data_IF_766056930812
#
_entry.id   IF_766056930812
#
_cell.length_a   1.000
_cell.length_b   1.000
_cell.length_c   1.000
_cell.angle_alpha   90.00
_cell.angle_beta   90.00
_cell.angle_gamma   90.00
#
_symmetry.space_group_name_H-M   'P 1'
#
loop_
_entity.id
_entity.type
_entity.pdbx_description
1 polymer ?
#
# COMPACT_ATOMS: atom_id res chain seq x y z
N UNK A 1 -7.54 13.03 23.27
CA UNK A 1 -8.95 12.39 23.05
C UNK A 1 -9.17 12.42 21.57
N UNK A 2 -10.04 12.04 21.03
CA UNK A 2 -10.09 11.79 19.44
C UNK A 2 -11.95 12.26 19.10
N UNK A 3 -11.95 13.34 18.45
CA UNK A 3 -13.24 14.04 18.06
C UNK A 3 -13.44 13.88 16.25
N UNK A 4 -14.10 13.36 15.52
CA UNK A 4 -14.57 13.48 14.38
C UNK A 4 -15.72 13.64 14.26
N UNK A 5 -15.78 15.00 12.71
CA UNK A 5 -16.95 14.93 11.92
C UNK A 5 -16.51 14.49 10.39
N UNK A 6 -17.12 13.55 9.55
CA UNK A 6 -17.07 12.90 8.36
C UNK A 6 -18.02 14.14 7.22
N UNK A 7 -17.53 14.35 6.02
CA UNK A 7 -18.26 14.78 5.03
C UNK A 7 -18.37 13.78 3.82
N UNK A 8 -19.73 14.18 3.17
CA UNK A 8 -20.38 13.39 1.91
C UNK A 8 -20.70 12.24 2.62
N UNK A 9 -21.17 11.09 1.42
CA UNK A 9 -21.96 9.83 0.96
C UNK A 9 -21.42 8.83 2.13
N UNK A 10 -19.91 8.81 0.99
CA UNK A 10 -19.16 7.81 1.32
C UNK A 10 -17.84 7.26 2.64
N UNK A 11 -18.38 7.59 3.62
CA UNK A 11 -17.66 7.81 4.79
C UNK A 11 -17.17 6.53 5.65
N UNK A 12 -17.59 5.06 5.08
CA UNK A 12 -17.12 3.60 5.78
C UNK A 12 -15.77 4.23 5.85
N UNK A 13 -14.72 4.41 5.25
CA UNK A 13 -13.16 4.17 5.46
C UNK A 13 -13.12 4.93 6.33
N UNK A 14 -13.58 5.83 7.23
CA UNK A 14 -13.18 6.22 8.41
C UNK A 14 -12.55 5.19 9.79
N UNK A 15 -13.44 4.00 9.15
CA UNK A 15 -12.64 3.14 10.38
C UNK A 15 -11.46 2.79 10.59
N UNK A 16 -10.65 2.92 9.56
CA UNK A 16 -9.37 2.61 9.48
C UNK A 16 -8.50 4.00 10.12
N UNK A 17 -8.67 5.27 10.03
CA UNK A 17 -8.25 6.29 10.87
C UNK A 17 -8.66 6.30 12.23
N UNK A 18 -9.97 6.05 12.67
CA UNK A 18 -10.39 6.11 14.05
C UNK A 18 -9.51 4.75 14.56
N UNK A 19 -8.93 3.72 14.05
CA UNK A 19 -8.55 2.62 14.77
C UNK A 19 -7.22 3.31 15.20
N UNK A 20 -6.07 3.52 13.99
CA UNK A 20 -4.80 4.40 14.41
C UNK A 20 -4.67 5.44 15.47
N UNK A 21 -5.36 6.52 15.33
CA UNK A 21 -5.78 7.60 16.42
C UNK A 21 -6.12 6.82 17.21
N UNK A 22 -7.23 6.23 17.26
CA UNK A 22 -7.34 5.26 18.60
C UNK A 22 -5.88 4.45 19.52
N UNK A 23 -5.38 4.16 18.40
CA UNK A 23 -4.17 3.27 19.06
C UNK A 23 -2.70 3.79 19.44
N UNK A 24 -3.41 5.27 18.19
CA UNK A 24 -1.66 5.81 19.10
C UNK A 24 -1.89 6.80 20.24
N UNK A 25 -3.29 7.32 20.90
CA UNK A 25 -3.74 8.24 21.50
C UNK A 25 -3.67 7.36 23.19
N UNK A 26 -3.79 5.80 22.70
CA UNK A 26 -3.36 5.04 23.85
C UNK A 26 -1.89 4.54 24.09
N UNK A 27 -0.83 4.75 22.81
CA UNK A 27 0.28 3.95 23.61
C UNK A 27 1.66 5.52 23.44
N UNK A 28 1.02 6.62 23.21
CA UNK A 28 1.75 7.57 23.25
C UNK A 28 0.98 8.87 23.29
N UNK A 29 2.10 10.22 24.11
CA UNK A 29 1.04 11.47 24.38
C UNK A 29 1.28 12.28 22.79
N UNK A 30 0.35 12.44 21.99
CA UNK A 30 -0.33 13.59 21.24
C UNK A 30 -0.15 15.35 21.27
N UNK A 31 0.10 15.36 20.63
CA UNK A 31 -0.16 17.15 20.62
C UNK A 31 -1.11 17.42 20.30
N UNK A 32 -1.93 18.36 20.47
CA UNK A 32 -3.39 18.56 20.31
C UNK A 32 -3.43 19.58 18.98
N UNK A 33 -4.64 18.44 18.10
CA UNK A 33 -3.94 18.64 16.37
C UNK A 33 -5.89 18.35 15.47
N UNK A 34 -5.70 19.73 15.15
CA UNK A 34 -6.77 19.70 13.72
C UNK A 34 -6.38 19.50 12.47
N UNK A 35 -7.05 18.67 11.35
CA UNK A 35 -6.65 18.12 10.28
C UNK A 35 -8.09 17.45 9.48
N UNK A 36 -7.67 17.49 8.15
CA UNK A 36 -8.31 16.65 7.21
C UNK A 36 -7.97 15.61 6.57
N UNK A 37 -8.67 14.60 6.53
CA UNK A 37 -8.32 13.19 6.30
C UNK A 37 -9.36 12.97 4.82
N UNK A 38 -9.03 12.77 3.89
CA UNK A 38 -9.39 12.18 1.97
C UNK A 38 -9.26 10.68 2.91
N UNK A 39 -10.54 10.28 1.94
CA UNK A 39 -10.55 8.50 2.75
C UNK A 39 -11.02 7.99 1.48
N UNK A 40 -11.28 8.82 0.62
CA UNK A 40 -11.02 8.02 -0.70
C UNK A 40 -9.67 7.47 -1.80
N UNK A 41 -9.84 7.35 -2.37
CA UNK A 41 -8.26 6.50 -3.04
C UNK A 41 -7.71 7.51 -3.80
N UNK A 42 -8.37 8.15 -4.41
CA UNK A 42 -7.54 9.42 -5.60
C UNK A 42 -7.29 11.00 -4.34
N UNK A 43 -5.81 11.53 -4.79
CA UNK A 43 -5.57 12.46 -3.79
C UNK A 43 -6.11 13.66 -4.70
N UNK A 44 -6.88 14.71 -3.33
CA UNK A 44 -7.50 15.67 -3.58
C UNK A 44 -6.84 17.56 -4.05
N UNK A 45 -6.10 17.40 -3.38
CA UNK A 45 -5.25 18.91 -3.73
C UNK A 45 -4.22 19.12 -4.71
N UNK A 46 -4.80 19.56 -6.24
CA UNK A 46 -4.06 19.50 -6.98
C UNK A 46 -3.54 20.71 -6.93
N UNK A 47 -1.80 20.30 -7.96
CA UNK A 47 -0.75 21.41 -7.68
C UNK A 47 -0.91 22.39 -8.38
N UNK A 48 -2.14 22.60 -9.11
CA UNK A 48 -2.37 23.86 -10.18
C UNK A 48 -3.56 24.71 -9.12
N UNK A 49 -4.16 24.59 -8.13
CA UNK A 49 -4.31 25.48 -7.21
C UNK A 49 -3.04 26.40 -6.56
N UNK A 50 -2.47 27.80 -7.34
CA UNK A 50 -1.92 28.16 -6.12
C UNK A 50 -2.42 29.02 -5.06
N UNK A 51 -3.37 29.62 -4.67
CA UNK A 51 -4.25 30.13 -4.57
C UNK A 51 -5.27 28.85 -3.14
N UNK A 52 -4.98 29.36 -1.99
CA UNK A 52 -5.72 28.61 -1.06
C UNK A 52 -5.38 27.13 -1.14
N UNK A 53 -4.16 26.61 -0.76
CA UNK A 53 -4.11 25.45 -0.32
C UNK A 53 -4.42 24.92 0.98
N UNK A 54 -5.13 24.01 0.56
CA UNK A 54 -5.60 22.97 1.85
C UNK A 54 -4.63 21.45 2.10
N UNK A 55 -4.39 21.71 3.50
CA UNK A 55 -4.17 20.87 4.19
C UNK A 55 -4.76 19.23 4.14
N UNK A 56 -4.48 18.37 3.19
CA UNK A 56 -5.62 16.97 3.44
C UNK A 56 -4.41 15.83 3.36
N UNK A 57 -4.44 15.10 4.50
CA UNK A 57 -4.13 13.96 4.63
C UNK A 57 -4.73 12.78 3.61
N UNK A 58 -4.03 12.35 2.62
CA UNK A 58 -3.99 11.42 1.90
C UNK A 58 -3.47 9.70 1.63
N UNK A 59 -3.83 8.32 1.84
CA UNK A 59 -3.77 7.44 1.78
C UNK A 59 -2.39 7.20 0.17
N UNK A 60 -2.50 8.19 -0.53
CA UNK A 60 -1.97 7.91 -1.77
C UNK A 60 -1.47 9.83 -2.57
N UNK A 61 -0.36 10.07 -2.21
CA UNK A 61 0.08 10.87 -3.14
C UNK A 61 -0.29 10.71 -5.37
N UNK A 62 0.16 12.15 -5.52
CA UNK A 62 0.78 12.13 -7.10
C UNK A 62 1.84 12.87 -7.38
N UNK A 63 2.42 12.94 -8.69
CA UNK A 63 2.94 14.15 -8.96
C UNK A 63 2.23 15.11 -9.75
N UNK A 64 1.22 15.49 -9.51
CA UNK A 64 -0.21 16.36 -9.57
C UNK A 64 -0.64 17.23 -8.61
N UNK A 65 -0.25 16.29 -7.12
CA UNK A 65 -1.15 16.50 -5.85
C UNK A 65 -0.02 17.18 -5.10
N UNK A 66 -0.59 17.75 -4.15
CA UNK A 66 0.08 18.27 -2.79
C UNK A 66 -0.63 17.90 -1.41
N UNK A 67 -1.16 16.72 -1.64
CA UNK A 67 -1.72 16.06 -0.45
C UNK A 67 -0.45 15.63 0.53
N UNK A 68 -0.76 15.70 1.76
CA UNK A 68 0.19 15.03 2.88
C UNK A 68 0.36 13.64 2.96
N UNK A 69 0.89 12.55 2.40
CA UNK A 69 0.77 11.28 2.10
C UNK A 69 1.16 10.83 3.44
N UNK A 70 0.20 9.29 3.87
CA UNK A 70 0.41 9.05 5.04
C UNK A 70 0.20 7.33 4.76
N UNK A 71 1.26 6.68 5.86
CA UNK A 71 0.77 4.80 5.39
C UNK A 71 -0.85 4.70 4.89
N UNK A 72 -0.69 3.60 3.92
CA UNK A 72 -1.90 3.05 3.72
C UNK A 72 -3.11 2.58 4.58
N UNK A 73 -4.56 2.47 4.46
CA UNK A 73 -5.35 2.06 5.28
C UNK A 73 -4.85 0.68 5.41
N UNK A 74 -4.66 0.20 4.28
CA UNK A 74 -4.45 -1.52 4.44
C UNK A 74 -2.90 -2.00 4.44
N UNK A 75 -1.50 -0.89 4.64
CA UNK A 75 -0.85 -0.93 5.59
C UNK A 75 -0.75 -0.95 6.95
N UNK A 76 -2.03 0.41 7.25
CA UNK A 76 -1.57 0.45 8.90
C UNK A 76 -2.59 -0.67 9.08
N UNK A 77 -3.93 -1.25 8.52
CA UNK A 77 -4.95 -2.09 9.30
C UNK A 77 -3.96 -3.35 9.60
N UNK A 78 -3.24 -3.37 8.70
CA UNK A 78 -2.26 -4.76 8.18
C UNK A 78 -1.02 -5.21 9.73
N UNK A 79 -0.49 -3.74 10.64
CA UNK A 79 -0.14 -3.38 11.17
C UNK A 79 -0.72 -3.27 12.85
N UNK A 80 -1.78 -2.60 12.58
CA UNK A 80 -2.45 -3.12 13.94
C UNK A 80 -2.75 -4.20 14.30
N UNK A 81 -3.54 -5.24 13.73
CA UNK A 81 -4.30 -6.61 13.72
C UNK A 81 -3.35 -7.19 14.14
N UNK A 82 -1.65 -7.28 12.77
CA UNK A 82 -0.44 -8.31 13.31
C UNK A 82 -1.11 -9.23 13.52
N UNK A 83 -1.02 -10.66 13.05
CA UNK A 83 -1.39 -11.87 12.97
C UNK A 83 -3.28 -12.02 14.06
N UNK A 84 -3.55 -11.08 14.53
CA UNK A 84 -5.08 -11.02 15.01
C UNK A 84 -5.80 -10.91 14.01
N UNK A 85 -5.78 -11.52 12.71
CA UNK A 85 -6.89 -11.64 11.73
C UNK A 85 -6.39 -13.18 10.96
N UNK A 86 -6.86 -14.02 10.11
CA UNK A 86 -6.67 -14.84 9.32
C UNK A 86 -5.93 -14.10 7.98
N UNK A 87 -6.20 -12.57 7.82
CA UNK A 87 -5.81 -11.43 6.62
C UNK A 87 -4.18 -11.52 6.14
N UNK A 88 -3.76 -11.07 5.28
CA UNK A 88 -2.36 -10.71 4.85
C UNK A 88 -2.33 -9.65 5.75
N UNK A 89 -0.86 -9.65 6.55
CA UNK A 89 -0.09 -8.45 7.25
C UNK A 89 1.15 -8.94 6.62
N UNK A 90 1.91 -7.81 7.24
CA UNK A 90 4.06 -7.73 7.18
C UNK A 90 4.32 -8.31 7.86
N UNK A 91 3.84 -9.73 8.97
CA UNK A 91 4.48 -10.69 9.69
C UNK A 91 4.18 -11.85 9.33
N UNK A 92 3.36 -11.89 8.73
CA UNK A 92 2.38 -13.35 8.14
C UNK A 92 3.26 -13.46 6.62
N UNK A 93 3.81 -12.29 6.14
CA UNK A 93 4.39 -12.37 4.89
C UNK A 93 6.03 -13.00 4.92
N UNK A 94 6.43 -12.63 6.02
CA UNK A 94 7.89 -13.19 6.44
C UNK A 94 7.85 -14.02 6.49
N UNK A 95 7.20 -15.01 7.27
CA UNK A 95 6.87 -16.34 7.53
C UNK A 95 6.46 -17.32 6.59
N UNK A 96 5.78 -16.87 5.50
CA UNK A 96 5.29 -17.54 4.48
C UNK A 96 6.15 -16.88 2.79
N UNK A 97 7.53 -16.91 2.67
CA UNK A 97 8.05 -16.65 1.72
C UNK A 97 8.11 -17.70 0.11
N UNK A 98 7.26 -18.52 0.18
CA UNK A 98 7.43 -19.85 -0.45
C UNK A 98 8.79 -20.22 -0.46
N UNK A 99 9.32 -21.19 -1.23
CA UNK A 99 9.93 -22.23 -1.72
C UNK A 99 11.31 -21.13 -1.60
N UNK A 100 12.74 -22.06 -1.79
CA UNK A 100 13.92 -21.17 -2.06
C UNK A 100 14.10 -20.39 -3.40
N UNK A 101 14.87 -19.57 -3.25
CA UNK A 101 14.75 -19.37 -4.80
C UNK A 101 15.13 -19.54 -5.98
N UNK A 102 15.60 -21.06 -5.90
CA UNK A 102 15.96 -21.96 -6.93
C UNK A 102 15.19 -22.88 -7.51
N UNK A 103 14.54 -22.98 -6.30
CA UNK A 103 13.01 -23.84 -6.72
C UNK A 103 11.70 -22.87 -7.19
N UNK A 104 11.88 -21.97 -7.17
CA UNK A 104 10.90 -21.01 -7.78
C UNK A 104 10.09 -20.91 -9.40
N UNK A 105 9.05 -20.48 -9.54
CA UNK A 105 8.88 -20.80 -11.17
C UNK A 105 9.46 -19.23 -11.42
N UNK A 106 10.06 -19.40 -12.93
CA UNK A 106 10.55 -18.60 -13.84
C UNK A 106 9.87 -17.61 -14.42
N UNK A 107 7.93 -18.08 -14.11
CA UNK A 107 7.04 -17.26 -15.05
C UNK A 107 6.75 -16.08 -14.28
N UNK A 108 6.72 -14.58 -14.80
CA UNK A 108 6.25 -13.84 -14.22
C UNK A 108 4.89 -13.65 -14.12
N UNK A 109 4.46 -13.12 -11.88
CA UNK A 109 2.56 -13.35 -12.14
C UNK A 109 1.87 -12.05 -11.43
N UNK A 110 0.97 -12.37 -11.98
CA UNK A 110 0.21 -11.03 -11.51
C UNK A 110 -1.70 -11.41 -11.25
N UNK A 111 -1.99 -11.31 -10.11
CA UNK A 111 -3.64 -11.55 -10.52
C UNK A 111 -4.33 -10.35 -9.98
N UNK A 112 -5.08 -9.67 -10.28
CA UNK A 112 -5.86 -8.79 -9.66
C UNK A 112 -6.79 -8.09 -10.42
N UNK A 113 -7.30 -7.13 -10.57
CA UNK A 113 -9.08 -6.28 -11.03
C UNK A 113 -8.68 -5.57 -12.28
N UNK A 114 -9.46 -5.21 -12.93
CA UNK A 114 -9.33 -4.42 -14.05
C UNK A 114 -9.33 -3.31 -13.66
N UNK A 115 -8.53 -2.64 -12.21
CA UNK A 115 -8.74 -1.26 -12.14
C UNK A 115 -7.94 0.13 -12.92
N UNK A 116 -7.28 -0.33 -14.01
CA UNK A 116 -6.86 0.53 -14.90
C UNK A 116 -6.08 -0.11 -16.29
N UNK A 117 -6.21 0.76 -17.71
CA UNK A 117 -6.00 0.33 -18.68
C UNK A 117 -4.78 -0.69 -19.01
N UNK A 118 -3.79 -0.51 -18.05
CA UNK A 118 -2.20 -0.79 -17.96
C UNK A 118 -2.57 -2.49 -17.59
N UNK A 119 -3.23 -2.91 -16.83
CA UNK A 119 -3.45 -4.32 -16.53
C UNK A 119 -4.56 -4.83 -17.04
N UNK A 120 -5.15 -4.24 -18.24
CA UNK A 120 -6.33 -5.09 -19.51
C UNK A 120 -4.89 -5.12 -20.39
N UNK A 121 -3.67 -4.16 -20.54
CA UNK A 121 -2.55 -4.66 -21.84
C UNK A 121 -1.13 -5.94 -20.81
N UNK A 122 -1.77 -5.80 -20.04
CA UNK A 122 -0.52 -6.97 -19.35
C UNK A 122 -0.89 -8.31 -19.15
N UNK A 123 -2.86 -8.77 -19.14
CA UNK A 123 -3.25 -9.97 -19.29
C UNK A 123 -3.61 -10.14 -20.82
N UNK A 124 -3.60 -9.28 -21.85
CA UNK A 124 -3.35 -9.21 -23.20
C UNK A 124 -1.83 -9.72 -23.67
N UNK A 125 -1.02 -9.08 -23.05
CA UNK A 125 0.40 -9.61 -22.83
C UNK A 125 0.81 -11.22 -22.65
N UNK A 126 0.07 -11.40 -21.29
CA UNK A 126 0.11 -12.89 -20.75
C UNK A 126 -0.43 -14.12 -21.48
N UNK A 127 -2.12 -13.69 -22.46
CA UNK A 127 -2.34 -14.30 -23.66
C UNK A 127 -1.33 -14.59 -24.45
N UNK A 128 -0.43 -13.36 -25.30
CA UNK A 128 0.60 -13.38 -26.32
C UNK A 128 2.17 -14.56 -26.10
N UNK A 129 2.44 -14.37 -24.45
CA UNK A 129 3.38 -15.17 -23.98
C UNK A 129 3.05 -15.74 -22.69
N UNK A 130 2.34 -16.79 -22.90
CA UNK A 130 2.25 -16.99 -21.19
C UNK A 130 3.54 -18.24 -20.83
N UNK A 131 4.26 -18.57 -21.55
CA UNK A 131 5.80 -19.23 -21.11
C UNK A 131 6.41 -17.87 -20.59
N UNK A 132 6.08 -16.67 -21.06
CA UNK A 132 6.84 -15.33 -19.82
C UNK A 132 5.67 -14.81 -19.11
N UNK A 133 4.75 -14.46 -18.91
CA UNK A 133 3.78 -14.01 -17.85
C UNK A 133 2.87 -15.01 -17.98
N UNK A 134 2.75 -15.51 -16.84
CA UNK A 134 1.14 -15.96 -16.11
C UNK A 134 0.37 -14.52 -15.60
N UNK A 135 -0.57 -13.48 -15.62
CA UNK A 135 -1.40 -13.15 -15.22
C UNK A 135 -2.67 -13.06 -16.08
N UNK A 136 -3.44 -12.91 -14.60
CA UNK A 136 -5.06 -12.99 -14.98
C UNK A 136 -5.87 -12.24 -14.45
N UNK A 137 -7.04 -11.81 -14.70
CA UNK A 137 -7.82 -11.12 -14.01
C UNK A 137 -9.14 -11.95 -12.57
N UNK A 138 -9.36 -11.57 -11.76
CA UNK A 138 -9.64 -12.13 -10.83
C UNK A 138 -11.84 -11.67 -10.27
N UNK A 139 -11.81 -10.76 -11.36
CA UNK A 139 -13.08 -10.32 -11.39
C UNK A 139 -12.39 -8.55 -12.39
N UNK A 140 -13.58 -8.70 -12.73
CA UNK A 140 -14.11 -7.11 -13.47
C UNK A 140 -15.13 -6.04 -12.70
N UNK A 141 -14.94 -4.90 -12.77
CA UNK A 141 -15.78 -3.70 -12.31
C UNK A 141 -15.63 -2.56 -13.16
N UNK A 142 -14.61 -2.10 -13.35
CA UNK A 142 -14.21 -0.92 -14.05
C UNK A 142 -14.49 -1.03 -15.48
N UNK A 143 -14.19 -1.94 -16.42
CA UNK A 143 -14.40 -2.14 -17.93
C UNK A 143 -15.37 -3.45 -17.91
N UNK A 144 -15.75 -3.30 -19.25
CA UNK A 144 -16.42 -4.34 -19.82
C UNK A 144 -15.41 -5.63 -20.06
N UNK A 145 -15.99 -6.71 -19.03
CA UNK A 145 -15.32 -8.09 -19.50
C UNK A 145 -15.48 -8.85 -21.03
N UNK A 146 -14.32 -8.76 -21.54
CA UNK A 146 -14.57 -9.50 -22.76
C UNK A 146 -13.64 -10.82 -22.83
N UNK A 147 -14.21 -12.31 -22.56
CA UNK A 147 -13.07 -13.31 -22.36
C UNK A 147 -12.42 -13.23 -23.74
N UNK A 148 -12.76 -13.37 -24.94
CA UNK A 148 -11.95 -13.36 -25.75
C UNK A 148 -10.38 -12.68 -25.88
N UNK A 149 -10.65 -11.32 -25.69
CA UNK A 149 -9.80 -10.58 -25.33
C UNK A 149 -8.30 -10.84 -23.89
N UNK A 150 -8.77 -11.33 -23.01
CA UNK A 150 -8.28 -11.27 -21.22
C UNK A 150 -8.79 -12.74 -20.95
N UNK A 151 -9.45 -13.25 -21.72
CA UNK A 151 -9.58 -14.87 -20.96
C UNK A 151 -10.28 -15.02 -19.73
N UNK A 152 -10.52 -16.30 -19.17
CA UNK A 152 -11.70 -16.05 -18.46
C UNK A 152 -11.40 -15.84 -16.67
N UNK A 153 -12.10 -15.37 -15.88
CA UNK A 153 -11.96 -15.04 -14.60
C UNK A 153 -11.30 -16.20 -13.61
N UNK A 154 -10.47 -16.21 -13.25
CA UNK A 154 -9.36 -16.97 -12.21
C UNK A 154 -10.17 -16.67 -10.74
N UNK A 155 -9.99 -17.65 -10.07
CA UNK A 155 -10.44 -17.40 -8.41
C UNK A 155 -9.45 -16.82 -7.92
N UNK A 156 -9.29 -16.16 -7.04
CA UNK A 156 -8.60 -15.38 -5.85
C UNK A 156 -7.39 -16.54 -5.16
N UNK A 157 -6.23 -16.05 -5.31
CA UNK A 157 -5.09 -17.03 -5.07
C UNK A 157 -4.70 -16.75 -3.58
N UNK A 158 -4.40 -17.55 -2.81
CA UNK A 158 -3.44 -17.01 -1.34
C UNK A 158 -2.50 -16.00 -1.76
N UNK A 159 -2.03 -14.74 -1.23
CA UNK A 159 -1.22 -13.87 -1.25
C UNK A 159 0.11 -15.00 -0.94
N UNK A 160 0.14 -15.30 -0.44
CA UNK A 160 1.83 -16.36 -0.28
C UNK A 160 2.10 -17.50 -1.59
N UNK A 161 1.12 -17.81 -2.25
CA UNK A 161 1.34 -18.17 -3.59
C UNK A 161 2.19 -17.32 -4.23
N UNK A 162 1.86 -16.35 -4.26
CA UNK A 162 2.34 -15.00 -5.57
C UNK A 162 3.99 -15.58 -5.00
N UNK A 163 4.68 -15.97 -3.48
CA UNK A 163 6.13 -16.48 -3.48
C UNK A 163 6.53 -17.27 -4.03
N UNK A 164 5.72 -18.21 -5.10
CA UNK A 164 6.16 -19.57 -5.66
C UNK A 164 6.93 -19.28 -7.12
N UNK A 165 6.89 -17.79 -7.61
CA UNK A 165 6.88 -17.18 -8.45
C UNK A 165 8.57 -16.40 -8.03
N UNK A 166 8.88 -15.95 -8.94
CA UNK A 166 10.33 -15.07 -9.00
C UNK A 166 9.69 -13.86 -9.05
N UNK A 167 9.37 -13.64 -10.56
CA UNK A 167 9.12 -12.03 -11.16
C UNK A 167 8.11 -11.82 -10.50
N UNK A 168 7.54 -10.62 -9.70
CA UNK A 168 6.31 -10.29 -9.32
C UNK A 168 5.95 -8.97 -10.26
N UNK A 169 4.99 -8.66 -10.84
CA UNK A 169 4.57 -7.52 -11.59
C UNK A 169 3.58 -6.81 -10.52
N UNK A 170 4.10 -5.94 -10.56
CA UNK A 170 3.67 -4.63 -9.60
C UNK A 170 3.03 -3.62 -10.70
N UNK A 171 1.28 -3.66 -11.06
CA UNK A 171 1.27 -2.36 -11.67
C UNK A 171 -0.26 -1.99 -10.62
N UNK A 172 -0.12 -0.54 -10.90
CA UNK A 172 -0.96 0.26 -10.36
C UNK A 172 -2.38 0.12 -10.36
N UNK A 173 -3.29 0.05 -9.55
CA UNK A 173 -4.55 0.34 -9.62
C UNK A 173 -5.55 1.82 -10.28
N UNK A 174 -6.80 2.06 -9.45
CA UNK A 174 -7.09 3.08 -9.56
C UNK A 174 -5.60 4.25 -9.10
N UNK A 175 -4.68 3.71 -8.08
CA UNK A 175 -4.36 4.51 -7.57
C UNK A 175 -3.04 3.85 -7.31
N UNK A 176 -1.65 4.27 -6.39
CA UNK A 176 -0.40 3.62 -6.45
C UNK A 176 -0.88 2.08 -5.94
N UNK A 177 -0.51 0.99 -5.98
CA UNK A 177 -0.70 -0.83 -5.77
C UNK A 177 -0.53 -0.80 -4.14
N UNK A 178 -1.62 -0.76 -3.31
CA UNK A 178 -0.93 -0.90 -1.97
C UNK A 178 -0.22 -2.52 -1.41
N UNK A 179 -0.52 -3.32 -2.77
CA UNK A 179 0.02 -4.52 -2.70
C UNK A 179 1.51 -4.36 -2.32
N UNK A 180 1.95 -3.27 -3.09
CA UNK A 180 3.70 -3.03 -3.04
C UNK A 180 4.67 -3.68 -1.75
N UNK A 181 4.03 -3.13 -0.41
CA UNK A 181 4.94 -3.57 0.33
C UNK A 181 4.92 -4.76 1.04
N UNK A 182 4.05 -5.67 0.87
CA UNK A 182 3.39 -6.98 1.10
C UNK A 182 4.46 -8.04 -0.25
N UNK A 183 4.78 -7.64 -1.23
CA UNK A 183 5.48 -7.77 -2.85
C UNK A 183 7.19 -7.59 -2.02
N UNK A 184 7.02 -6.69 -1.43
CA UNK A 184 8.42 -6.45 -1.20
C UNK A 184 8.98 -7.32 0.11
N UNK A 185 7.78 -7.23 1.27
CA UNK A 185 8.57 -8.39 2.20
C UNK A 185 8.82 -10.06 1.81
N UNK A 186 8.43 -9.95 0.77
CA UNK A 186 8.50 -11.66 -0.01
C UNK A 186 9.88 -11.41 0.24
N UNK A 187 10.44 -12.89 -0.59
CA UNK A 187 11.98 -13.07 -1.27
C UNK A 187 11.65 -13.37 -2.83
N UNK A 188 10.66 -13.00 -3.73
CA UNK A 188 10.61 -12.63 -4.98
C UNK A 188 11.05 -10.83 -5.36
N UNK A 189 11.41 -11.17 -6.81
CA UNK A 189 11.82 -10.05 -7.21
C UNK A 189 10.99 -9.10 -8.18
N UNK A 190 10.68 -7.80 -7.43
CA UNK A 190 9.16 -7.13 -7.85
C UNK A 190 9.78 -6.48 -8.95
N UNK A 191 8.73 -6.22 -10.22
CA UNK A 191 9.21 -5.58 -11.28
C UNK A 191 7.93 -4.53 -11.27
N UNK A 192 8.17 -2.91 -11.05
CA UNK A 192 7.43 -2.16 -10.49
C UNK A 192 7.25 -1.60 -11.65
N UNK A 193 6.34 -0.66 -12.11
CA UNK A 193 5.65 0.01 -13.01
C UNK A 193 6.21 1.46 -12.47
N UNK A 194 6.49 2.47 -13.57
CA UNK A 194 6.77 3.95 -13.35
C UNK A 194 5.49 4.39 -13.33
N UNK A 195 5.27 5.62 -12.38
CA UNK A 195 3.82 5.63 -11.58
C UNK A 195 4.04 7.48 -11.41
N UNK A 196 2.77 7.85 -11.88
CA UNK A 196 2.67 9.37 -10.83
C UNK A 196 2.30 9.27 -9.82
N UNK A 197 2.29 7.87 -9.03
CA UNK A 197 1.12 7.93 -7.84
C UNK A 197 2.54 7.50 -6.48
N UNK A 198 2.26 7.64 -5.71
CA UNK A 198 3.23 6.72 -4.85
C UNK A 198 2.73 7.21 -3.58
N UNK A 199 3.45 6.06 -2.53
CA UNK A 199 2.49 5.57 -1.00
C UNK A 199 4.01 6.62 -0.10
N UNK A 200 3.66 6.69 0.89
CA UNK A 200 4.44 7.11 2.05
C UNK A 200 5.76 7.21 1.68
N UNK A 201 6.18 5.58 1.38
CA UNK A 201 7.48 5.10 1.70
C UNK A 201 8.38 5.12 0.31
N UNK A 202 7.89 5.52 -1.05
CA UNK A 202 8.08 4.93 -2.12
C UNK A 202 9.75 6.50 -2.68
N UNK A 203 9.57 7.36 -1.75
CA UNK A 203 10.61 8.14 -1.99
C UNK A 203 12.01 7.32 -1.67
N UNK A 204 12.12 6.50 -0.85
CA UNK A 204 13.43 5.85 -0.25
C UNK A 204 13.43 4.64 -0.90
N UNK A 205 12.82 4.19 -1.90
CA UNK A 205 12.59 3.02 -2.70
C UNK A 205 13.67 3.65 -4.26
N UNK A 206 14.76 2.83 -4.03
CA UNK A 206 15.75 2.71 -5.53
C UNK A 206 15.32 2.08 -6.42
N UNK A 207 15.30 2.30 -7.69
CA UNK A 207 15.66 1.17 -8.77
C UNK A 207 16.31 0.37 -8.78
N UNK A 208 16.83 -0.33 -9.36
CA UNK A 208 18.00 -1.61 -9.42
C UNK A 208 18.48 -1.81 -8.26
N UNK A 209 17.67 -1.47 -6.97
CA UNK A 209 18.42 -2.07 -5.89
C UNK A 209 17.19 -2.64 -4.98
N UNK A 210 16.71 -1.60 -4.87
CA UNK A 210 15.00 -2.35 -3.97
C UNK A 210 13.82 -3.01 -5.20
N UNK A 211 13.77 -3.09 -6.30
CA UNK A 211 13.05 -3.11 -7.53
C UNK A 211 13.83 -2.79 -8.66
N UNK A 212 13.27 -3.75 -9.82
CA UNK A 212 13.37 -3.54 -11.25
C UNK A 212 12.17 -2.32 -11.81
N UNK A 213 12.40 -1.41 -12.21
CA UNK A 213 11.68 -0.15 -13.07
C UNK A 213 11.39 -0.96 -14.63
N UNK A 214 10.18 -0.86 -14.77
CA UNK A 214 9.63 -0.70 -15.63
C UNK A 214 8.20 0.66 -16.34
N UNK A 215 8.60 0.98 -18.14
CA UNK A 215 7.68 2.04 -18.19
C UNK A 215 6.53 1.91 -18.16
N UNK A 216 5.74 2.92 -17.91
CA UNK A 216 4.11 3.26 -17.39
C UNK A 216 3.51 2.20 -18.25
N UNK A 217 4.06 2.53 -19.54
CA UNK A 217 3.32 1.51 -20.98
C UNK A 217 3.13 0.39 -20.79
N UNK A 218 4.31 -0.74 -20.48
CA UNK A 218 4.25 -1.86 -20.03
C UNK A 218 5.22 -2.01 -21.28
N UNK A 219 5.77 -0.78 -22.24
CA UNK A 219 6.52 -1.18 -23.56
C UNK A 219 8.10 -2.10 -23.61
N UNK A 220 8.76 -1.64 -22.05
CA UNK A 220 9.85 -2.21 -22.28
C UNK A 220 9.59 -3.75 -21.13
N UNK A 221 8.67 -4.05 -20.70
CA UNK A 221 8.25 -5.08 -19.46
C UNK A 221 8.93 -6.21 -19.99
N UNK A 222 8.72 -7.00 -21.08
CA UNK A 222 9.34 -8.05 -21.50
C UNK A 222 10.92 -7.84 -22.11
N UNK A 223 11.69 -6.96 -22.10
CA UNK A 223 12.76 -6.82 -21.67
C UNK A 223 13.39 -6.85 -20.37
N UNK A 224 12.78 -5.79 -19.11
CA UNK A 224 13.12 -6.23 -18.01
C UNK A 224 12.68 -7.61 -17.54
N UNK A 225 12.03 -8.41 -17.96
CA UNK A 225 11.82 -9.74 -17.50
C UNK A 225 12.69 -10.68 -18.57
N UNK A 226 13.37 -10.21 -19.16
CA UNK A 226 14.33 -11.35 -20.36
C UNK A 226 15.63 -11.15 -19.15
N UNK A 227 16.19 -9.52 -18.91
CA UNK A 227 17.25 -9.04 -18.22
C UNK A 227 17.44 -9.79 -16.91
N UNK A 228 16.03 -10.26 -16.27
CA UNK A 228 15.87 -10.82 -14.84
C UNK A 228 16.29 -12.35 -14.67
N UNK A 229 15.42 -12.82 -16.00
CA UNK A 229 15.97 -14.02 -16.51
C UNK A 229 17.74 -14.60 -16.47
N UNK A 230 18.14 -13.75 -17.40
CA UNK A 230 19.57 -13.40 -17.63
C UNK A 230 20.54 -13.10 -16.66
N UNK A 231 20.39 -12.32 -15.65
CA UNK A 231 20.65 -11.84 -14.60
C UNK A 231 20.68 -12.19 -13.12
N UNK A 232 20.00 -13.99 -12.76
CA UNK A 232 19.52 -14.91 -11.98
C UNK A 232 19.74 -13.65 -10.87
N UNK A 233 21.23 -14.25 -10.38
CA UNK A 233 21.58 -13.61 -9.40
C UNK A 233 21.64 -12.12 -8.83
N UNK A 234 21.73 -11.58 -9.67
CA UNK A 234 21.71 -9.99 -9.46
C UNK A 234 19.92 -9.75 -9.20
N UNK A 235 18.81 -10.50 -9.86
CA UNK A 235 17.74 -9.81 -9.20
C UNK A 235 17.36 -10.89 -8.31
N UNK A 236 18.13 -12.22 -7.93
CA UNK A 236 18.18 -12.45 -6.43
C UNK A 236 18.46 -11.38 -5.67
N UNK A 237 19.50 -10.31 -5.57
CA UNK A 237 19.99 -9.87 -4.92
C UNK A 237 19.11 -8.43 -4.52
N UNK A 238 18.72 -8.03 -5.93
CA UNK A 238 17.24 -7.09 -5.54
C UNK A 238 16.49 -7.05 -5.18
N UNK A 239 15.51 -8.65 -5.39
CA UNK A 239 14.47 -8.97 -4.05
C UNK A 239 15.57 -9.02 -2.82
N UNK A 240 16.28 -9.49 -2.51
CA UNK A 240 17.06 -9.55 -0.97
C UNK A 240 16.84 -7.73 -0.07
N UNK A 241 17.85 -7.46 -1.37
CA UNK A 241 17.27 -5.76 -0.46
C UNK A 241 16.00 -5.04 -0.63
N UNK A 242 15.47 -5.73 -1.64
CA UNK A 242 13.61 -5.03 -1.54
C UNK A 242 12.98 -5.64 -0.39
N UNK A 243 13.59 -6.68 0.25
CA UNK A 243 12.82 -7.50 1.36
C UNK A 243 13.41 -6.91 2.90
N UNK A 244 14.65 -6.90 2.73
CA UNK A 244 15.13 -6.11 3.59
C UNK A 244 14.68 -4.36 4.07
N UNK A 245 14.58 -3.56 3.13
CA UNK A 245 13.94 -2.47 2.96
C UNK A 245 12.54 -2.98 3.53
N UNK A 246 11.57 -3.61 3.16
CA UNK A 246 10.48 -3.79 4.10
C UNK A 246 10.44 -4.18 5.37
N UNK A 247 10.90 -4.61 5.68
CA UNK A 247 11.47 -5.50 7.05
C UNK A 247 12.01 -4.45 7.62
N UNK A 248 12.82 -3.62 7.78
CA UNK A 248 13.31 -2.41 8.23
C UNK A 248 12.90 -1.45 8.06
N UNK A 249 11.45 -0.61 7.03
CA UNK A 249 11.38 0.11 7.21
C UNK A 249 9.41 0.38 7.07
N UNK A 250 8.93 -0.64 6.38
CA UNK A 250 7.22 -1.19 6.78
C UNK A 250 6.88 -1.82 7.94
N UNK A 251 7.09 -2.05 9.31
CA UNK A 251 7.27 -3.02 10.30
C UNK A 251 6.38 -2.12 10.71
N UNK A 252 5.48 -2.32 11.78
CA UNK A 252 4.61 -2.04 13.01
C UNK A 252 5.21 -0.64 13.60
N UNK A 253 6.29 -0.84 14.47
CA UNK A 253 7.12 0.01 14.66
C UNK A 253 7.58 1.38 14.37
N UNK A 254 7.71 1.02 12.90
CA UNK A 254 7.90 2.40 11.60
C UNK A 254 6.70 3.24 11.15
N UNK A 255 6.03 2.22 11.09
CA UNK A 255 4.06 2.73 10.59
C UNK A 255 3.77 3.57 12.08
N UNK A 256 3.64 3.17 12.98
CA UNK A 256 3.45 3.90 14.49
C UNK A 256 4.27 5.38 14.62
N UNK A 257 5.74 4.91 14.13
CA UNK A 257 6.70 6.48 14.31
C UNK A 257 6.55 7.22 13.24
N UNK A 258 5.97 7.13 11.85
CA UNK A 258 5.61 7.74 11.05
C UNK A 258 4.83 8.49 11.46
N UNK A 259 3.13 7.84 12.11
CA UNK A 259 2.00 8.39 12.17
C UNK A 259 2.75 9.41 13.55
N UNK A 260 3.32 9.30 14.27
CA UNK A 260 3.73 9.97 15.55
C UNK A 260 4.46 11.36 14.84
N UNK A 261 5.51 10.86 14.09
CA UNK A 261 6.05 12.21 13.51
C UNK A 261 5.26 13.18 12.72
N UNK A 262 4.25 12.70 12.02
CA UNK A 262 3.82 13.18 11.08
C UNK A 262 2.74 14.03 11.65
N UNK A 263 1.81 13.81 13.11
CA UNK A 263 0.89 14.50 13.54
C UNK A 263 2.18 15.53 14.43
N UNK A 264 2.73 15.29 15.03
CA UNK A 264 4.06 16.36 15.73
C UNK A 264 4.37 17.47 14.58
N UNK A 265 4.72 17.07 13.60
CA UNK A 265 5.20 17.79 12.67
C UNK A 265 4.14 18.98 12.40
N UNK A 266 3.26 18.43 11.84
CA UNK A 266 1.86 19.27 11.27
C UNK A 266 1.05 19.83 12.46
N UNK A 267 1.12 19.38 13.56
CA UNK A 267 0.42 20.39 14.57
C UNK A 267 1.52 21.60 15.11
N UNK A 268 2.96 21.54 15.08
CA UNK A 268 4.34 22.74 15.19
C UNK A 268 4.12 23.48 13.97
N UNK A 269 3.12 23.44 12.74
CA UNK A 269 2.86 23.82 11.55
C UNK A 269 1.51 24.50 11.70
N UNK A 270 0.70 24.38 12.53
CA UNK A 270 -0.93 24.74 12.77
C UNK A 270 -0.85 26.10 13.47
N UNK A 271 -1.39 27.10 12.90
CA UNK A 271 -1.45 28.75 13.13
C UNK A 271 -2.41 29.14 14.51
N UNK A 272 -3.44 28.29 14.51
CA UNK A 272 -4.45 28.48 15.76
C UNK A 272 -4.64 27.22 16.28
N UNK A 273 -5.23 27.64 17.93
CA UNK A 273 -5.31 26.10 18.94
C UNK A 273 -6.34 25.19 18.41
N UNK A 274 -6.43 24.13 18.28
CA UNK A 274 -7.00 23.15 18.22
C UNK A 274 -8.50 23.20 18.48
N UNK A 275 -9.95 23.12 18.13
CA UNK A 275 -10.98 23.07 18.85
C UNK A 275 -11.82 21.78 18.72
N UNK A 276 -12.48 21.42 19.36
CA UNK A 276 -13.81 20.62 18.74
C UNK A 276 -14.52 21.24 18.36
N UNK A 277 -14.98 21.03 17.05
CA UNK A 277 -15.65 22.14 15.66
C UNK A 277 -17.23 21.67 16.56
N UNK A 278 -18.63 22.16 15.96
CA UNK A 278 -19.57 21.89 15.84
C UNK A 278 -20.30 20.51 15.43
N UNK A 279 -20.94 19.33 15.84
CA UNK A 279 -21.11 18.65 14.87
C UNK A 279 -19.74 17.46 14.92
N UNK A 280 -18.82 17.38 15.83
CA UNK A 280 -18.40 16.34 15.60
C UNK A 280 -17.97 15.75 17.12
N UNK A 281 -17.86 14.07 16.97
CA UNK A 281 -18.38 13.32 17.68
C UNK A 281 -16.86 12.54 18.14
N UNK A 282 -17.00 12.07 19.61
CA UNK A 282 -16.13 11.83 20.24
C UNK A 282 -15.92 10.30 19.65
N UNK A 283 -14.69 9.57 19.41
CA UNK A 283 -14.85 8.88 19.27
C UNK A 283 -14.08 7.80 19.97
N UNK A 284 -14.93 6.57 20.86
CA UNK A 284 -14.50 5.77 21.59
C UNK A 284 -13.35 4.92 21.82
N UNK A 285 -13.00 4.60 23.05
CA UNK A 285 -11.98 3.98 22.74
C UNK A 285 -12.99 1.82 22.41
N UNK A 286 -12.46 1.50 21.75
CA UNK A 286 -12.57 0.21 22.46
C UNK A 286 -12.41 -0.75 23.93
N UNK A 287 -13.62 -1.44 24.10
CA UNK A 287 -13.75 -2.21 25.00
C UNK A 287 -12.82 -2.99 24.92
N UNK A 288 -11.55 -3.24 26.36
CA UNK A 288 -10.61 -4.02 26.49
C UNK A 288 -11.13 -5.44 27.28
N UNK A 289 -12.48 -6.09 26.88
CA UNK A 289 -12.80 -7.25 27.54
C UNK A 289 -11.82 -8.21 27.41
N UNK A 290 -11.22 -8.33 26.39
CA UNK A 290 -10.50 -9.74 25.95
C UNK A 290 -9.01 -9.86 26.68
N UNK A 291 -8.47 -8.45 26.76
CA UNK A 291 -7.17 -8.40 27.18
C UNK A 291 -7.00 -7.01 27.46
N UNK A 292 -7.46 -7.02 29.12
CA UNK A 292 -7.30 -5.66 30.11
C UNK A 292 -5.84 -5.18 30.12
N UNK A 293 -5.51 -4.41 29.36
CA UNK A 293 -4.36 -3.75 30.17
C UNK A 293 -4.44 -2.91 31.32
N UNK A 294 -3.80 -3.08 32.43
CA UNK A 294 -3.59 -2.70 33.63
C UNK A 294 -2.65 -2.19 33.69
N UNK A 295 -2.04 -1.90 32.94
CA UNK A 295 -0.73 -0.50 33.34
C UNK A 295 -1.54 0.43 33.37
N UNK A 296 -1.12 1.36 34.69
CA UNK A 296 -1.35 2.98 35.27
C UNK A 296 -0.76 3.51 34.39
N UNK A 297 -1.66 4.53 33.47
CA UNK A 297 -1.50 5.77 33.19
C UNK A 297 -1.08 6.98 33.45
N UNK A 298 0.05 6.40 34.05
CA UNK A 298 1.13 7.61 34.87
C UNK A 298 0.71 9.25 34.08
N UNK A 299 0.08 9.97 34.62
CA UNK A 299 -0.56 11.18 33.70
C UNK A 299 0.93 11.83 33.66
#
# INVERSE_FOLDING_TARGET
>A
QVYIKTYGEHVGFRIFMDAILLSLTRKVKMPDVEFFVNLGDWPLEKKKSPQNLHPIFSWCGSIESKDIVMPTYDLTDSVLETMGRVSLDMMSVQANTGPPWEDKNTTAFWRGRDSRKERLELVKLSRKYPEIIDAAFTNFFFFKHDESLYGPIVKHISFFDFFKYKYQINIDGTVAAYRLPYLLAGNSVVLKQDSIYYEHFYNELQPWKHYIPFKSDLSDLLEKLQWAKEHDEEAKNIAKSGQEFARNNLMGDHIFCYYFKLFQEYASLQVNEPKIRDGMEKVQQPDDDLFPCTCHRKK
#
